data_IF_304973614165
#
_entry.id   IF_304973614165
#
_cell.length_a   1.000
_cell.length_b   1.000
_cell.length_c   1.000
_cell.angle_alpha   90.00
_cell.angle_beta   90.00
_cell.angle_gamma   90.00
#
_symmetry.space_group_name_H-M   'P 1'
#
loop_
_entity.id
_entity.type
_entity.pdbx_description
1 polymer ?
#
# COMPACT_ATOMS: atom_id res chain seq x y z
N UNK A 1 29.73 24.36 -44.66
CA UNK A 1 30.46 23.86 -44.04
C UNK A 1 30.51 23.23 -42.76
N UNK A 2 31.40 24.15 -42.25
CA UNK A 2 31.85 24.35 -40.93
C UNK A 2 30.62 24.43 -39.88
N UNK A 3 29.01 25.05 -40.21
CA UNK A 3 28.59 25.26 -39.99
C UNK A 3 27.45 24.06 -39.26
N UNK A 4 27.37 23.27 -40.18
CA UNK A 4 26.95 21.34 -39.87
C UNK A 4 27.46 21.02 -38.94
N UNK A 5 28.72 20.99 -38.32
CA UNK A 5 29.49 20.54 -37.61
C UNK A 5 29.36 20.85 -36.21
N UNK A 6 28.81 22.60 -36.28
CA UNK A 6 28.28 23.23 -34.69
C UNK A 6 26.63 22.78 -34.73
N UNK A 7 26.01 22.47 -35.57
CA UNK A 7 24.71 21.97 -34.92
C UNK A 7 24.65 20.44 -34.57
N UNK A 8 25.31 19.66 -34.60
CA UNK A 8 25.40 18.11 -34.15
C UNK A 8 24.95 17.81 -32.75
N UNK A 9 26.36 19.34 -32.29
CA UNK A 9 26.18 18.49 -30.42
C UNK A 9 25.40 19.34 -29.73
N UNK A 10 24.45 20.11 -30.23
CA UNK A 10 23.35 20.58 -29.65
C UNK A 10 21.73 19.15 -29.30
N UNK A 11 21.99 18.23 -30.12
CA UNK A 11 21.36 17.58 -30.07
C UNK A 11 21.39 16.34 -29.28
N UNK A 12 22.82 16.26 -29.03
CA UNK A 12 23.21 15.13 -28.06
C UNK A 12 23.05 15.60 -26.43
N UNK A 13 22.98 17.22 -25.92
CA UNK A 13 23.16 17.96 -24.70
C UNK A 13 22.06 18.15 -24.74
N UNK A 14 20.62 17.82 -25.74
CA UNK A 14 19.47 18.10 -25.23
C UNK A 14 18.83 16.52 -24.63
N UNK A 15 19.23 15.13 -25.70
CA UNK A 15 18.75 14.23 -25.18
C UNK A 15 19.24 13.54 -23.79
N UNK A 16 20.78 14.14 -23.39
CA UNK A 16 20.90 13.91 -22.13
C UNK A 16 19.95 15.06 -21.19
N UNK A 17 19.02 15.90 -21.50
CA UNK A 17 18.90 16.29 -20.70
C UNK A 17 17.34 16.03 -20.47
N UNK A 18 16.73 15.59 -21.69
CA UNK A 18 15.52 15.16 -21.59
C UNK A 18 15.44 13.50 -20.81
N UNK A 19 16.24 12.98 -21.21
CA UNK A 19 16.47 11.61 -20.62
C UNK A 19 16.21 12.12 -18.81
N UNK A 20 17.43 12.89 -18.48
CA UNK A 20 17.94 13.51 -16.71
C UNK A 20 16.38 13.71 -16.17
N UNK A 21 15.86 14.05 -17.07
CA UNK A 21 14.39 15.23 -16.75
C UNK A 21 13.26 14.00 -16.25
N UNK A 22 13.54 13.12 -17.26
CA UNK A 22 12.22 11.92 -17.40
C UNK A 22 12.65 11.29 -16.05
N UNK A 23 14.00 10.87 -15.78
CA UNK A 23 14.44 9.95 -14.58
C UNK A 23 14.14 10.44 -13.72
N UNK A 24 14.44 12.28 -13.29
CA UNK A 24 13.77 12.50 -11.96
C UNK A 24 12.33 12.65 -12.10
N UNK A 25 11.32 12.85 -12.84
CA UNK A 25 10.15 12.47 -12.90
C UNK A 25 9.22 10.91 -12.62
N UNK A 26 10.16 10.48 -13.10
CA UNK A 26 9.72 8.92 -13.37
C UNK A 26 10.16 8.58 -11.46
N UNK A 27 11.24 9.06 -11.40
CA UNK A 27 11.76 8.44 -9.93
C UNK A 27 10.76 9.09 -8.33
N UNK A 28 10.25 10.04 -8.58
CA UNK A 28 9.22 11.03 -7.70
C UNK A 28 7.80 10.29 -7.95
N UNK A 29 7.54 10.00 -8.78
CA UNK A 29 6.27 9.63 -8.88
C UNK A 29 6.37 7.79 -8.35
N UNK A 30 7.25 7.24 -9.00
CA UNK A 30 7.52 6.18 -7.95
C UNK A 30 7.81 5.74 -6.68
N UNK A 31 8.15 7.10 -6.06
CA UNK A 31 8.97 7.07 -4.47
C UNK A 31 7.40 6.97 -3.84
N UNK A 32 6.60 8.27 -4.48
CA UNK A 32 5.44 8.83 -4.21
C UNK A 32 3.91 7.15 -3.74
N UNK A 33 3.92 6.56 -5.17
CA UNK A 33 3.13 5.25 -5.05
C UNK A 33 3.83 4.02 -4.18
N UNK A 34 5.25 4.31 -3.58
CA UNK A 34 5.59 3.73 -2.92
C UNK A 34 4.96 3.53 -1.34
N UNK A 35 5.50 5.27 -1.34
CA UNK A 35 5.14 5.41 0.05
C UNK A 35 3.68 5.33 0.61
N UNK A 36 2.83 5.17 -0.42
CA UNK A 36 1.52 5.24 -0.30
C UNK A 36 0.63 3.63 -0.39
N UNK A 37 1.57 2.87 -0.88
CA UNK A 37 0.95 1.55 -0.72
C UNK A 37 1.73 0.95 0.52
N UNK A 38 2.92 1.22 1.22
CA UNK A 38 3.87 0.82 2.63
C UNK A 38 2.70 1.13 3.49
N UNK A 39 2.20 3.10 3.72
CA UNK A 39 0.98 2.99 4.50
C UNK A 39 -0.18 2.51 4.30
N UNK A 40 -0.36 1.74 3.36
CA UNK A 40 -1.73 1.16 3.46
C UNK A 40 -1.63 -0.28 3.97
N UNK A 41 -0.76 -0.63 3.88
CA UNK A 41 -0.33 -1.99 4.36
C UNK A 41 0.35 -1.76 5.71
N UNK A 42 0.86 -0.65 6.30
CA UNK A 42 1.13 -0.44 7.83
C UNK A 42 -0.31 -0.40 8.55
N UNK A 43 -1.35 0.62 7.95
CA UNK A 43 -2.96 0.61 8.65
C UNK A 43 -3.49 -0.98 8.58
N UNK A 44 -3.42 -1.61 7.64
CA UNK A 44 -3.79 -3.11 7.71
C UNK A 44 -3.07 -3.76 8.74
N UNK A 45 -2.19 -3.65 8.92
CA UNK A 45 -1.18 -4.50 9.65
C UNK A 45 -1.56 -4.16 11.13
N UNK A 46 -2.00 -2.87 11.42
CA UNK A 46 -1.90 -2.03 12.88
C UNK A 46 -3.40 -2.69 12.97
N UNK A 47 -4.74 -2.45 11.83
CA UNK A 47 -5.89 -2.85 12.24
C UNK A 47 -5.61 -4.60 12.47
N UNK A 48 -4.88 -5.00 12.21
CA UNK A 48 -4.84 -6.68 12.14
C UNK A 48 -4.46 -6.67 13.66
N UNK A 49 -3.56 -6.35 14.08
CA UNK A 49 -2.77 -6.61 15.69
C UNK A 49 -3.97 -5.66 16.45
N UNK A 50 -4.50 -4.82 16.08
CA UNK A 50 -5.76 -4.18 17.21
C UNK A 50 -6.62 -5.27 17.36
N UNK A 51 -7.38 -5.69 16.09
CA UNK A 51 -8.75 -6.61 16.28
C UNK A 51 -7.87 -7.87 16.98
N UNK A 52 -7.12 -8.65 16.42
CA UNK A 52 -6.15 -9.84 17.19
C UNK A 52 -5.86 -10.04 18.58
N UNK A 53 -5.53 -8.71 18.78
CA UNK A 53 -5.00 -9.01 20.38
C UNK A 53 -6.03 -7.91 21.39
N UNK A 54 -6.86 -7.22 20.94
CA UNK A 54 -7.21 -6.06 21.73
C UNK A 54 -8.86 -6.63 21.87
N UNK A 55 -8.94 -7.37 21.31
CA UNK A 55 -10.50 -7.97 21.22
C UNK A 55 -10.13 -9.21 21.81
N UNK A 56 -9.24 -10.24 21.94
CA UNK A 56 -8.74 -11.02 22.05
C UNK A 56 -8.06 -10.62 23.89
N UNK A 57 -8.14 -9.66 24.25
CA UNK A 57 -8.06 -9.18 25.68
C UNK A 57 -9.06 -8.49 26.68
N UNK A 58 -9.35 -7.19 26.04
CA UNK A 58 -10.43 -6.77 26.14
C UNK A 58 -11.62 -7.39 26.42
N UNK A 59 -12.21 -7.73 24.99
CA UNK A 59 -13.94 -8.44 25.20
C UNK A 59 -13.87 -9.99 25.73
N UNK A 60 -12.31 -10.37 25.65
CA UNK A 60 -12.40 -11.79 26.57
C UNK A 60 -13.29 -12.17 27.63
N UNK A 61 -13.29 -11.30 28.56
CA UNK A 61 -14.38 -11.20 29.69
C UNK A 61 -15.36 -11.48 29.48
N UNK A 62 -15.50 -10.66 28.90
CA UNK A 62 -17.92 -11.15 28.38
C UNK A 62 -17.56 -12.03 27.14
N UNK A 63 -16.79 -12.41 26.41
CA UNK A 63 -17.26 -13.40 25.62
C UNK A 63 -16.69 -14.81 25.72
N UNK A 64 -15.61 -15.01 26.92
CA UNK A 64 -15.35 -16.15 27.45
C UNK A 64 -16.91 -16.49 28.49
N UNK A 65 -17.71 -16.01 28.53
CA UNK A 65 -19.09 -16.23 29.23
C UNK A 65 -20.06 -17.33 28.11
N UNK A 66 -19.25 -17.07 27.13
CA UNK A 66 -20.24 -17.92 26.22
C UNK A 66 -18.85 -18.58 25.62
N UNK A 67 -19.11 -19.63 26.01
CA UNK A 67 -18.11 -21.05 25.28
C UNK A 67 -18.96 -21.93 23.97
N UNK A 68 -18.10 -21.94 22.68
CA UNK A 68 -18.32 -22.15 21.68
C UNK A 68 -17.21 -23.55 21.68
N UNK A 69 -18.07 -24.82 21.28
CA UNK A 69 -17.20 -25.86 21.58
C UNK A 69 -16.41 -26.32 22.54
N UNK A 70 -16.36 -26.05 23.61
CA UNK A 70 -15.39 -26.17 24.96
C UNK A 70 -15.01 -25.19 25.26
N UNK A 71 -14.07 -24.39 24.08
CA UNK A 71 -13.22 -23.41 24.00
C UNK A 71 -14.10 -21.48 24.17
N UNK A 72 -13.79 -20.82 25.25
CA UNK A 72 -14.06 -19.30 25.20
C UNK A 72 -14.11 -18.58 23.60
N UNK A 73 -14.94 -18.04 23.76
CA UNK A 73 -15.45 -17.15 22.20
C UNK A 73 -14.41 -16.30 21.82
N UNK A 74 -13.73 -15.41 23.02
CA UNK A 74 -12.32 -14.98 23.01
C UNK A 74 -11.14 -15.17 21.86
N UNK A 75 -11.57 -16.67 22.48
CA UNK A 75 -9.87 -17.46 21.98
C UNK A 75 -10.47 -18.25 20.76
N UNK A 76 -10.98 -18.62 20.30
CA UNK A 76 -11.82 -18.74 18.92
C UNK A 76 -11.37 -17.63 18.18
N UNK A 77 -12.05 -16.31 18.56
CA UNK A 77 -11.55 -14.88 17.44
C UNK A 77 -9.85 -14.57 17.23
N UNK A 78 -9.50 -15.08 18.76
CA UNK A 78 -7.66 -14.35 18.86
C UNK A 78 -7.67 -15.38 17.41
N UNK A 79 -7.53 -16.75 17.42
CA UNK A 79 -7.34 -17.55 16.79
C UNK A 79 -7.86 -17.63 15.38
N UNK A 80 -9.17 -17.82 15.15
CA UNK A 80 -9.50 -18.12 13.95
C UNK A 80 -10.35 -16.59 13.36
N UNK A 81 -10.86 -16.12 14.40
CA UNK A 81 -11.45 -14.68 14.15
C UNK A 81 -10.06 -13.62 13.38
N UNK A 82 -8.77 -13.75 13.76
CA UNK A 82 -8.04 -13.54 12.91
C UNK A 82 -7.76 -13.63 11.51
N UNK A 83 -7.68 -14.74 11.31
CA UNK A 83 -7.65 -15.19 9.60
C UNK A 83 -9.03 -14.77 8.86
N UNK A 84 -10.18 -14.65 9.28
CA UNK A 84 -11.00 -13.86 8.75
C UNK A 84 -10.78 -12.41 8.39
N UNK A 85 -10.62 -11.98 9.69
CA UNK A 85 -10.38 -10.65 9.89
C UNK A 85 -9.31 -9.93 8.67
N UNK A 86 -7.78 -11.07 8.19
CA UNK A 86 -7.36 -10.57 7.26
C UNK A 86 -7.86 -10.75 6.23
N UNK A 87 -8.41 -11.63 5.82
CA UNK A 87 -8.88 -12.09 4.14
C UNK A 87 -9.94 -11.03 4.12
N UNK A 88 -10.82 -10.09 5.10
CA UNK A 88 -11.23 -8.58 4.87
C UNK A 88 -10.45 -7.72 4.44
N UNK A 89 -9.35 -7.64 5.63
CA UNK A 89 -8.35 -6.99 4.94
C UNK A 89 -7.77 -6.72 3.65
N UNK A 90 -7.83 -7.84 3.41
CA UNK A 90 -6.96 -7.88 2.11
C UNK A 90 -7.97 -7.71 0.74
N UNK A 91 -9.53 -7.65 1.19
CA UNK A 91 -10.18 -7.37 0.39
C UNK A 91 -10.53 -5.63 0.06
N UNK A 92 -10.52 -5.13 1.23
CA UNK A 92 -10.28 -3.74 1.45
C UNK A 92 -9.26 -3.21 1.03
N UNK A 93 -7.99 -3.41 1.08
CA UNK A 93 -6.82 -3.17 0.36
C UNK A 93 -7.06 -3.37 -1.16
N UNK A 94 -7.28 -4.79 -1.44
CA UNK A 94 -7.29 -4.56 -3.27
C UNK A 94 -8.10 -3.47 -3.43
N UNK A 95 -9.42 -3.15 -3.04
CA UNK A 95 -10.28 -1.80 -3.35
C UNK A 95 -9.77 -0.87 -3.43
N UNK A 96 -9.21 -0.50 -2.18
CA UNK A 96 -8.33 0.72 -1.73
C UNK A 96 -7.09 1.60 -2.93
N UNK A 97 -6.30 0.05 -3.20
CA UNK A 97 -5.70 -0.62 -4.18
C UNK A 97 -6.06 0.50 -5.79
N UNK A 98 -7.08 -0.65 -6.12
CA UNK A 98 -7.49 0.12 -7.77
C UNK A 98 -7.81 1.86 -7.36
N UNK A 99 -8.40 2.11 -6.49
CA UNK A 99 -8.53 3.76 -6.14
C UNK A 99 -7.23 4.36 -5.97
N UNK A 100 -6.41 4.10 -5.38
CA UNK A 100 -4.81 4.55 -5.38
C UNK A 100 -4.64 4.95 -6.53
N UNK A 101 -5.10 3.62 -8.19
CA UNK A 101 -4.41 3.19 -9.04
C UNK A 101 -5.05 4.35 -9.51
N UNK A 102 -6.62 4.51 -9.84
CA UNK A 102 -6.88 5.67 -10.47
C UNK A 102 -6.65 6.89 -10.22
N UNK A 103 -6.80 7.51 -9.22
CA UNK A 103 -5.94 8.49 -8.30
C UNK A 103 -4.79 8.83 -9.12
N UNK A 104 -3.73 7.81 -9.53
CA UNK A 104 -2.39 8.37 -9.63
C UNK A 104 -2.07 8.15 -11.16
N UNK A 105 -3.22 7.21 -11.80
CA UNK A 105 -3.32 7.38 -13.25
C UNK A 105 -4.11 8.76 -13.82
N UNK A 106 -4.66 9.40 -13.14
CA UNK A 106 -5.49 10.77 -13.85
C UNK A 106 -4.64 11.97 -13.30
N UNK A 107 -3.38 11.54 -13.11
CA UNK A 107 -2.42 12.57 -12.69
C UNK A 107 -1.36 12.88 -13.90
N UNK A 108 -1.49 11.88 -15.15
CA UNK A 108 -0.84 12.36 -16.35
C UNK A 108 -1.67 12.96 -16.97
N UNK A 109 -1.90 14.44 -17.15
CA UNK A 109 -2.13 15.70 -17.96
C UNK A 109 -1.43 16.69 -17.82
#
# INVERSE_FOLDING_TARGET
MQELLRQGDGGSHRAKQLNRRRDHEMNNRAEQYWKANIRLVAILLTIWFVVSYLFGIILAEPLNAIKVGGVGLGFWFAQQGSIYTFLVLIFFYAKRMNALDIEFDVHED
#
